data_IF_386875916861
#
_entry.id   IF_386875916861
#
_cell.length_a   1.000
_cell.length_b   1.000
_cell.length_c   1.000
_cell.angle_alpha   90.00
_cell.angle_beta   90.00
_cell.angle_gamma   90.00
#
_symmetry.space_group_name_H-M   'P 1'
#
loop_
_entity.id
_entity.type
_entity.pdbx_description
1 polymer ?
#
# COMPACT_ATOMS: atom_id res chain seq x y z
N UNK A 1 20.67 -4.02 -6.50
CA UNK A 1 19.40 -3.20 -6.73
C UNK A 1 19.51 -2.15 -6.64
N UNK A 2 20.72 -1.55 -7.20
CA UNK A 2 20.77 -0.13 -6.90
C UNK A 2 20.38 0.68 -8.11
N UNK A 3 19.55 0.89 -9.09
CA UNK A 3 19.14 1.15 -9.96
C UNK A 3 18.69 2.60 -9.38
N UNK A 4 18.56 4.03 -9.61
CA UNK A 4 17.88 4.68 -9.82
C UNK A 4 16.34 5.11 -10.28
N UNK A 5 15.07 4.97 -9.69
CA UNK A 5 13.95 4.62 -10.21
C UNK A 5 13.21 6.09 -9.50
N UNK A 6 12.31 6.22 -10.49
CA UNK A 6 10.70 7.04 -9.73
C UNK A 6 10.22 5.93 -9.01
N UNK A 7 9.44 4.78 -9.45
CA UNK A 7 8.75 3.79 -9.08
C UNK A 7 9.63 2.60 -8.45
N UNK A 8 9.51 1.80 -7.45
CA UNK A 8 9.74 0.16 -7.13
C UNK A 8 8.09 -0.81 -6.86
N UNK A 9 8.19 -1.64 -7.88
CA UNK A 9 7.10 -2.49 -7.66
C UNK A 9 7.39 -3.38 -7.00
N UNK A 10 7.11 -3.83 -5.86
CA UNK A 10 7.67 -4.77 -4.99
C UNK A 10 6.32 -5.60 -4.34
N UNK A 11 6.76 -6.96 -4.63
CA UNK A 11 5.44 -8.01 -4.67
C UNK A 11 5.84 -9.05 -4.32
N UNK A 12 7.66 -9.79 -4.83
CA UNK A 12 7.94 -10.99 -4.72
C UNK A 12 8.05 -11.92 -3.54
N UNK A 13 7.72 -11.05 -2.11
CA UNK A 13 7.70 -11.92 -1.11
C UNK A 13 7.08 -11.16 0.16
N UNK A 14 6.23 -11.29 0.85
CA UNK A 14 6.66 -10.86 2.44
C UNK A 14 7.78 -9.99 2.94
N UNK A 15 8.24 -8.72 2.91
CA UNK A 15 9.15 -8.36 4.11
C UNK A 15 10.31 -8.20 3.02
N UNK A 16 9.78 -8.17 1.58
CA UNK A 16 10.84 -8.36 0.46
C UNK A 16 12.00 -6.70 0.90
N UNK A 17 11.70 -6.07 1.16
CA UNK A 17 12.10 -4.64 1.44
C UNK A 17 12.22 -4.79 3.34
N UNK A 18 13.72 -4.77 3.42
CA UNK A 18 13.98 -5.22 4.88
C UNK A 18 14.55 -3.63 5.31
N UNK A 19 14.99 -3.11 6.40
CA UNK A 19 16.00 -2.14 6.97
C UNK A 19 17.26 -1.90 6.10
N UNK A 20 17.86 -2.81 6.02
CA UNK A 20 19.07 -3.07 5.15
C UNK A 20 19.12 -2.71 3.82
N UNK A 21 18.18 -3.05 3.26
CA UNK A 21 17.87 -2.86 1.35
C UNK A 21 16.78 -1.27 1.25
N UNK A 22 16.19 -1.07 2.26
CA UNK A 22 15.76 0.16 2.22
C UNK A 22 16.45 1.85 2.15
N UNK A 23 17.77 1.45 3.00
CA UNK A 23 18.94 2.10 2.82
C UNK A 23 19.59 2.19 1.81
N UNK A 24 19.43 1.10 1.00
CA UNK A 24 20.06 1.32 -0.42
C UNK A 24 19.69 1.68 -1.39
N UNK A 25 17.90 1.73 -1.47
CA UNK A 25 17.25 2.28 -2.21
C UNK A 25 17.39 4.16 -2.51
N UNK A 26 17.38 3.50 -4.03
CA UNK A 26 16.83 5.50 -4.59
C UNK A 26 16.10 5.53 -5.20
N UNK A 27 14.79 5.11 -4.32
CA UNK A 27 13.54 5.47 -5.32
C UNK A 27 12.52 6.62 -4.35
N UNK A 28 11.78 7.36 -5.53
CA UNK A 28 10.57 8.22 -4.57
C UNK A 28 9.69 7.38 -4.28
N UNK A 29 9.03 5.98 -4.93
CA UNK A 29 7.87 5.77 -4.52
C UNK A 29 8.44 3.89 -4.35
N UNK A 30 7.82 3.31 -3.68
CA UNK A 30 7.21 1.83 -3.51
C UNK A 30 5.88 1.66 -3.73
N UNK A 31 5.49 0.66 -4.60
CA UNK A 31 4.41 0.33 -4.78
C UNK A 31 4.13 -1.32 -4.53
N UNK A 32 3.12 -1.50 -3.56
CA UNK A 32 2.93 -2.87 -3.53
C UNK A 32 2.31 -3.89 -4.84
N UNK A 33 2.76 -4.80 -5.04
CA UNK A 33 2.34 -5.44 -5.95
C UNK A 33 1.74 -6.96 -5.55
N UNK A 34 2.20 -7.42 -4.55
CA UNK A 34 2.23 -8.13 -3.33
C UNK A 34 1.95 -8.23 -2.32
N UNK A 35 1.26 -8.90 -0.98
CA UNK A 35 0.94 -9.11 0.29
C UNK A 35 2.30 -8.66 0.85
N UNK A 36 2.27 -7.41 1.78
CA UNK A 36 3.50 -6.82 2.86
C UNK A 36 4.87 -6.83 2.63
N UNK A 37 5.12 -6.19 1.41
CA UNK A 37 6.19 -5.92 0.87
C UNK A 37 7.31 -5.24 1.53
N UNK A 38 7.21 -4.55 2.86
CA UNK A 38 7.56 -3.39 3.49
C UNK A 38 7.45 -3.34 4.66
N UNK A 39 8.94 -3.99 5.43
CA UNK A 39 8.53 -4.20 7.17
C UNK A 39 8.24 -2.91 8.08
N UNK A 40 8.22 -3.11 8.68
CA UNK A 40 8.17 -1.98 9.66
C UNK A 40 9.15 -0.83 10.17
N UNK A 41 10.64 -1.82 10.32
CA UNK A 41 11.65 -1.08 10.13
C UNK A 41 11.95 -0.25 8.79
N UNK A 42 12.19 -1.35 7.89
CA UNK A 42 11.67 -0.53 6.26
C UNK A 42 11.17 0.76 5.88
N UNK A 43 9.65 0.51 6.31
CA UNK A 43 8.96 1.93 6.36
C UNK A 43 9.25 2.67 7.07
N UNK A 44 9.98 2.98 7.87
CA UNK A 44 10.63 4.09 8.75
C UNK A 44 11.67 4.73 8.04
N UNK A 45 12.75 4.15 7.75
CA UNK A 45 13.88 4.44 6.69
C UNK A 45 13.53 4.66 5.27
N UNK A 46 12.59 4.13 5.15
CA UNK A 46 12.14 4.79 3.42
C UNK A 46 11.62 6.38 3.97
N UNK A 47 10.61 6.68 4.82
CA UNK A 47 9.65 7.48 4.98
C UNK A 47 11.16 8.64 5.50
N UNK A 48 12.08 8.67 6.03
CA UNK A 48 12.85 9.47 6.26
C UNK A 48 14.14 9.64 5.15
N UNK A 49 14.05 9.03 4.53
CA UNK A 49 14.70 9.19 2.77
C UNK A 49 13.96 9.98 1.66
N UNK A 50 12.11 10.02 2.51
CA UNK A 50 11.49 10.82 1.62
C UNK A 50 11.09 9.97 0.88
N UNK A 51 10.91 8.90 0.60
CA UNK A 51 10.07 7.76 -0.26
C UNK A 51 8.85 7.17 0.15
N UNK A 52 7.57 7.57 -1.06
CA UNK A 52 6.64 7.46 -0.57
C UNK A 52 6.44 5.95 -0.60
N UNK A 53 5.22 5.35 0.43
CA UNK A 53 5.10 3.87 0.71
C UNK A 53 3.61 3.71 0.30
N UNK A 54 3.37 3.66 -0.93
CA UNK A 54 1.70 2.94 -1.32
C UNK A 54 1.21 1.73 -0.35
N UNK A 55 -0.12 2.11 0.24
CA UNK A 55 -0.81 0.90 0.60
C UNK A 55 -1.13 -0.29 -0.17
N UNK A 56 0.12 -1.05 -0.19
CA UNK A 56 -0.11 -2.82 -1.08
C UNK A 56 -1.65 -3.31 -0.96
N UNK A 57 -2.32 -3.67 -0.02
CA UNK A 57 -4.08 -3.88 0.00
C UNK A 57 -5.04 -2.98 -0.37
N UNK A 58 -4.17 -1.43 -1.11
CA UNK A 58 -5.78 -0.81 -2.11
C UNK A 58 -4.77 -0.90 -3.38
N UNK A 59 -3.57 -0.57 -3.33
CA UNK A 59 -3.00 -0.73 -4.83
C UNK A 59 -3.05 -2.21 -6.10
N UNK A 60 -3.31 -3.30 -4.76
CA UNK A 60 -3.91 -4.81 -4.64
C UNK A 60 -5.14 -5.12 -5.09
N UNK A 61 -5.72 -4.17 -4.40
CA UNK A 61 -7.27 -4.55 -4.45
C UNK A 61 -8.89 -4.39 -5.48
N UNK A 62 -7.51 -4.87 -6.76
CA UNK A 62 -9.08 -5.17 -8.17
C UNK A 62 -9.69 -6.45 -7.98
N UNK A 63 -8.87 -7.89 -7.46
CA UNK A 63 -10.21 -8.50 -7.24
C UNK A 63 -10.88 -8.59 -6.11
N UNK A 64 -10.72 -7.64 -5.27
CA UNK A 64 -11.67 -7.27 -4.23
C UNK A 64 -12.79 -6.03 -4.87
N UNK A 65 -12.68 -5.67 -5.41
CA UNK A 65 -13.66 -4.42 -6.65
C UNK A 65 -14.30 -5.14 -7.44
N UNK A 66 -13.97 -6.23 -8.12
CA UNK A 66 -14.64 -6.38 -9.23
C UNK A 66 -15.53 -7.60 -8.88
N UNK A 67 -16.91 -7.79 -9.50
CA UNK A 67 -17.90 -8.93 -9.33
C UNK A 67 -16.73 -10.13 -10.19
N UNK A 68 -16.72 -11.34 -10.02
CA UNK A 68 -16.05 -12.44 -9.76
C UNK A 68 -16.97 -12.92 -11.40
N UNK A 69 -18.64 -12.84 -11.75
CA UNK A 69 -19.04 -13.15 -12.18
C UNK A 69 -19.58 -12.30 -13.24
N UNK A 70 -19.57 -11.26 -13.26
CA UNK A 70 -19.76 -9.97 -13.95
C UNK A 70 -19.01 -9.81 -15.18
N UNK A 71 -19.18 -9.00 -16.53
CA UNK A 71 -18.32 -8.78 -17.68
C UNK A 71 -17.23 -8.09 -16.99
N UNK A 72 -16.03 -8.42 -17.10
CA UNK A 72 -14.57 -7.40 -17.01
C UNK A 72 -14.67 -6.17 -18.03
N UNK A 73 -15.49 -5.70 -18.59
CA UNK A 73 -15.30 -4.43 -20.01
C UNK A 73 -14.62 -3.40 -19.12
N UNK A 74 -15.74 -3.40 -18.23
CA UNK A 74 -15.19 -1.62 -17.66
C UNK A 74 -14.67 -2.41 -16.19
N UNK A 75 -14.52 -3.29 -15.73
CA UNK A 75 -13.41 -3.58 -14.40
C UNK A 75 -12.47 -2.65 -14.46
N UNK A 76 -11.54 -2.96 -15.18
CA UNK A 76 -10.06 -1.98 -15.44
C UNK A 76 -9.95 -0.14 -14.74
N UNK A 77 -11.44 0.56 -15.03
CA UNK A 77 -11.67 2.17 -15.34
C UNK A 77 -12.28 1.86 -14.02
N UNK A 78 -13.11 0.94 -13.29
CA UNK A 78 -13.75 0.60 -12.03
C UNK A 78 -13.02 0.83 -11.16
N UNK A 79 -12.13 -0.14 -11.12
CA UNK A 79 -10.48 -0.75 -10.07
C UNK A 79 -10.09 0.92 -10.08
N UNK A 80 -9.63 1.30 -11.27
CA UNK A 80 -8.64 2.52 -11.57
C UNK A 80 -9.20 3.20 -10.51
N UNK A 81 -10.83 4.02 -10.89
CA UNK A 81 -11.21 5.50 -10.41
C UNK A 81 -11.04 4.65 -8.59
N UNK A 82 -11.73 3.54 -8.50
CA UNK A 82 -11.86 3.39 -6.86
C UNK A 82 -10.09 3.39 -6.45
N UNK A 83 -9.21 3.07 -6.67
CA UNK A 83 -7.97 2.55 -6.26
C UNK A 83 -7.48 3.98 -5.94
N UNK A 84 -7.61 4.77 -6.96
CA UNK A 84 -7.05 6.52 -7.19
C UNK A 84 -7.91 7.37 -6.10
N UNK A 85 -9.14 7.20 -5.62
CA UNK A 85 -10.12 7.73 -4.94
C UNK A 85 -9.08 7.67 -3.48
N UNK A 86 -8.94 6.75 -3.20
CA UNK A 86 -8.43 6.19 -1.78
C UNK A 86 -7.04 6.28 -1.64
N UNK A 87 -6.04 6.21 -2.83
CA UNK A 87 -4.54 6.82 -2.73
C UNK A 87 -4.94 8.37 -2.45
N UNK A 88 -5.75 8.99 -3.27
CA UNK A 88 -5.72 10.65 -3.08
C UNK A 88 -6.37 11.19 -1.37
N UNK A 89 -7.02 10.45 -1.01
CA UNK A 89 -7.52 10.28 0.37
C UNK A 89 -6.68 10.37 1.35
N UNK A 90 -5.96 9.51 1.00
CA UNK A 90 -4.63 9.41 2.03
C UNK A 90 -3.28 9.92 1.94
N UNK A 91 -3.24 10.57 0.53
CA UNK A 91 -1.71 10.88 -0.26
C UNK A 91 -0.84 12.05 0.75
N UNK A 92 -1.48 12.83 1.55
CA UNK A 92 -0.86 13.74 2.36
C UNK A 92 -0.67 13.25 3.66
N UNK A 93 -1.08 12.62 4.47
CA UNK A 93 -1.49 11.68 5.31
C UNK A 93 -0.23 12.20 6.32
N UNK A 94 0.38 12.40 7.59
CA UNK A 94 1.22 12.92 8.16
C UNK A 94 2.41 11.68 8.26
N UNK A 95 1.89 10.57 8.41
CA UNK A 95 2.73 9.11 8.77
C UNK A 95 2.86 8.85 6.98
N UNK A 96 2.22 8.84 6.62
CA UNK A 96 2.52 8.44 4.92
C UNK A 96 0.66 7.87 4.56
N UNK A 97 1.07 7.63 2.98
CA UNK A 97 -0.06 7.14 2.69
C UNK A 97 -0.71 5.68 3.23
N UNK A 98 0.52 4.96 3.47
CA UNK A 98 0.15 3.36 3.71
C UNK A 98 -0.62 3.40 5.44
N UNK A 99 -0.25 4.24 6.47
CA UNK A 99 -0.81 4.51 7.39
C UNK A 99 -1.96 5.07 7.66
N UNK A 100 -2.19 6.27 6.35
CA UNK A 100 -3.70 6.99 6.49
C UNK A 100 -4.95 6.13 6.08
N UNK A 101 -3.92 4.96 5.19
CA UNK A 101 -5.12 3.64 4.57
C UNK A 101 -5.65 2.89 6.02
N UNK A 102 -4.57 2.55 6.58
CA UNK A 102 -5.07 1.53 7.69
C UNK A 102 -5.95 2.16 8.16
N UNK A 103 -5.60 3.70 8.94
CA UNK A 103 -6.54 4.54 9.78
C UNK A 103 -8.03 4.67 9.10
N UNK A 104 -8.27 4.93 7.80
CA UNK A 104 -8.93 5.10 7.26
C UNK A 104 -9.89 3.58 7.20
N UNK A 105 -9.30 2.23 7.01
CA UNK A 105 -9.74 1.14 7.08
C UNK A 105 -10.12 1.10 8.26
N UNK A 106 -9.72 1.22 9.74
CA UNK A 106 -9.93 1.10 11.02
C UNK A 106 -11.40 1.99 11.58
N UNK A 107 -10.76 3.04 10.71
CA UNK A 107 -12.27 3.92 11.27
C UNK A 107 -13.75 3.17 10.22
N UNK A 108 -13.81 2.67 9.21
CA UNK A 108 -14.22 2.15 8.42
C UNK A 108 -15.06 0.54 9.07
N UNK A 109 -14.01 -0.12 10.21
CA UNK A 109 -14.07 -1.21 10.45
C UNK A 109 -15.37 -0.56 12.01
N UNK A 110 -14.92 0.28 12.84
CA UNK A 110 -15.36 0.75 13.64
C UNK A 110 -16.71 1.22 13.75
N UNK A 111 -17.46 1.33 12.42
CA UNK A 111 -18.80 1.39 12.33
C UNK A 111 -19.57 0.35 12.17
N UNK A 112 -19.01 -0.49 12.40
CA UNK A 112 -20.00 -2.07 12.34
C UNK A 112 -19.12 -2.69 13.09
N UNK A 113 -18.35 -3.19 13.75
CA UNK A 113 -17.80 -3.50 14.71
C UNK A 113 -16.88 -3.42 15.80
N UNK A 114 -17.31 -3.83 17.26
CA UNK A 114 -16.31 -3.12 18.09
C UNK A 114 -15.24 -4.12 18.69
N UNK A 115 -14.70 -5.20 17.97
CA UNK A 115 -13.82 -5.28 17.56
C UNK A 115 -12.80 -5.75 16.53
N UNK A 116 -11.65 -5.03 16.88
CA UNK A 116 -10.69 -4.81 15.71
C UNK A 116 -9.99 -6.05 15.26
N UNK A 117 -9.31 -6.19 14.15
CA UNK A 117 -8.13 -7.03 13.87
C UNK A 117 -7.16 -6.89 14.60
N UNK A 118 -6.50 -7.99 14.60
CA UNK A 118 -5.25 -7.69 15.82
C UNK A 118 -3.72 -7.45 15.26
N UNK A 119 -3.66 -5.68 15.15
CA UNK A 119 -2.42 -5.66 14.22
C UNK A 119 -2.73 -4.36 13.35
N UNK A 120 -2.01 -3.82 12.12
CA UNK A 120 -1.89 -3.45 11.06
C UNK A 120 -1.36 -4.58 9.68
N UNK A 121 -1.29 -3.84 8.50
CA UNK A 121 -0.79 -4.92 7.27
C UNK A 121 0.72 -4.54 7.15
N UNK A 122 1.66 -4.71 8.16
CA UNK A 122 2.55 -4.00 8.11
C UNK A 122 3.68 -5.60 8.38
N UNK A 123 5.08 -5.93 7.63
CA UNK A 123 6.05 -7.37 7.88
C UNK A 123 5.99 -6.54 9.09
#
# INVERSE_FOLDING_TARGET
LAAEADALLAGSRAGAISHELARELAVRTVVGWGPLPVTAKALAELGRAGCVVQPDFVTTAGPSIVDPAGPLTDAPAAVASAVAAVLAEVADHEHGPLLGACLRAEAFLASWTAERPFGRPIA
#
